data_IF_449062389885
#
_entry.id   IF_449062389885
#
_cell.length_a   1.000
_cell.length_b   1.000
_cell.length_c   1.000
_cell.angle_alpha   90.00
_cell.angle_beta   90.00
_cell.angle_gamma   90.00
#
_symmetry.space_group_name_H-M   'P 1'
#
loop_
_entity.id
_entity.type
_entity.pdbx_description
1 polymer ?
#
# COMPACT_ATOMS: atom_id res chain seq x y z
N UNK A 1 10.95 11.89 -5.57
CA UNK A 1 9.62 12.57 -5.59
C UNK A 1 10.00 13.37 -7.26
N UNK A 2 10.89 14.68 -6.97
CA UNK A 2 11.65 15.83 -8.24
C UNK A 2 12.00 14.76 -9.69
N UNK A 3 12.20 13.81 -9.63
CA UNK A 3 12.34 13.22 -10.88
C UNK A 3 11.06 12.61 -11.68
N UNK A 4 10.21 12.56 -11.13
CA UNK A 4 8.90 12.13 -11.41
C UNK A 4 7.89 13.71 -11.85
N UNK A 5 8.18 14.09 -10.88
CA UNK A 5 7.48 15.38 -11.54
C UNK A 5 7.58 16.29 -12.63
N UNK A 6 9.69 16.18 -12.57
CA UNK A 6 10.13 16.26 -14.45
C UNK A 6 9.44 15.15 -15.16
N UNK A 7 9.53 13.95 -14.80
CA UNK A 7 8.74 13.73 -15.88
C UNK A 7 6.96 13.39 -16.56
N UNK A 8 6.63 14.43 -15.66
CA UNK A 8 5.68 14.79 -15.69
C UNK A 8 5.34 16.27 -16.58
N UNK A 9 5.85 17.12 -15.92
CA UNK A 9 6.14 18.51 -16.75
C UNK A 9 6.98 18.37 -17.85
N UNK A 10 8.22 17.33 -18.20
CA UNK A 10 8.13 17.15 -19.67
C UNK A 10 7.71 16.07 -20.27
N UNK A 11 6.38 15.78 -19.85
CA UNK A 11 5.60 14.78 -20.90
C UNK A 11 5.84 13.26 -21.04
N UNK A 12 7.09 13.12 -20.13
CA UNK A 12 7.69 11.78 -19.82
C UNK A 12 6.73 10.44 -19.66
N UNK A 13 6.82 9.57 -19.97
CA UNK A 13 5.67 8.80 -18.96
C UNK A 13 6.37 8.41 -18.37
N UNK A 14 5.77 7.71 -17.28
CA UNK A 14 5.81 7.31 -15.81
C UNK A 14 4.56 6.55 -15.19
N UNK A 15 4.66 5.65 -14.16
CA UNK A 15 3.58 4.75 -13.89
C UNK A 15 3.45 4.10 -12.66
N UNK A 16 2.17 4.12 -11.98
CA UNK A 16 2.05 3.51 -10.55
C UNK A 16 2.45 1.70 -10.09
N UNK A 17 3.48 1.91 -9.30
CA UNK A 17 3.56 0.06 -8.96
C UNK A 17 2.72 0.40 -7.08
N UNK A 18 2.03 -0.45 -6.73
CA UNK A 18 1.73 -1.01 -5.17
C UNK A 18 1.33 -2.37 -5.21
N UNK A 19 0.95 -2.77 -3.92
CA UNK A 19 1.11 -4.16 -3.92
C UNK A 19 0.09 -4.63 -2.02
N UNK A 20 -0.28 -6.00 -3.12
CA UNK A 20 -0.76 -6.20 -1.21
C UNK A 20 -0.43 -7.90 -1.36
N UNK A 21 -0.23 -8.10 0.45
CA UNK A 21 0.14 -9.72 0.65
C UNK A 21 -1.27 -9.87 1.16
N UNK A 22 -2.09 -11.04 0.33
CA UNK A 22 -3.44 -11.34 0.80
C UNK A 22 -3.26 -12.33 2.12
N UNK A 23 -3.08 -11.91 3.22
CA UNK A 23 -3.24 -12.49 4.48
C UNK A 23 -4.48 -12.64 5.14
N UNK A 24 -5.36 -12.00 4.67
CA UNK A 24 -7.02 -12.74 5.20
C UNK A 24 -7.94 -12.45 4.33
N UNK A 25 -8.90 -12.41 4.15
CA UNK A 25 -9.93 -12.79 3.17
C UNK A 25 -10.62 -11.36 2.90
N UNK A 26 -10.67 -10.28 3.83
CA UNK A 26 -11.01 -8.79 3.63
C UNK A 26 -9.82 -7.53 4.34
N UNK A 27 -9.94 -6.92 3.67
CA UNK A 27 -8.95 -5.69 4.26
C UNK A 27 -9.71 -4.73 5.42
N UNK A 28 -8.75 -4.15 6.28
CA UNK A 28 -8.94 -3.50 7.48
C UNK A 28 -8.87 -1.98 7.03
N UNK A 29 -9.16 -1.44 7.75
CA UNK A 29 -9.24 0.28 7.07
C UNK A 29 -7.87 0.98 6.77
N UNK A 30 -6.63 0.12 7.71
CA UNK A 30 -5.42 0.71 7.66
C UNK A 30 -4.68 -0.04 6.11
N UNK A 31 -5.19 -0.99 5.62
CA UNK A 31 -4.98 -1.20 4.12
C UNK A 31 -5.46 -0.44 3.41
N UNK A 32 -6.20 0.58 3.40
CA UNK A 32 -6.70 1.36 2.60
C UNK A 32 -6.04 2.53 2.09
N UNK A 33 -5.16 2.89 3.27
CA UNK A 33 -4.09 4.32 2.90
C UNK A 33 -3.34 4.08 1.80
N UNK A 34 -2.62 3.44 1.54
CA UNK A 34 -1.43 3.12 -0.20
C UNK A 34 -2.73 3.30 -1.06
N UNK A 35 -3.82 2.62 -1.32
CA UNK A 35 -4.65 2.69 -2.03
C UNK A 35 -5.16 3.98 -2.33
N UNK A 36 -5.51 4.40 -1.07
CA UNK A 36 -6.18 6.00 -1.39
C UNK A 36 -5.18 6.96 -2.06
N UNK A 37 -4.32 6.88 -1.60
CA UNK A 37 -3.07 7.69 -1.80
C UNK A 37 -2.88 7.37 -3.68
N UNK A 38 -2.60 6.49 -3.67
CA UNK A 38 -2.33 5.34 -5.06
C UNK A 38 -3.74 6.02 -6.02
N UNK A 39 -4.62 6.09 -5.74
CA UNK A 39 -6.51 6.13 -6.50
C UNK A 39 -5.94 8.01 -6.95
N UNK A 40 -5.72 8.63 -5.47
CA UNK A 40 -5.63 10.02 -6.14
C UNK A 40 -4.34 10.22 -6.87
N UNK A 41 -3.25 10.06 -6.84
CA UNK A 41 -2.23 9.79 -7.66
C UNK A 41 -2.50 9.55 -8.89
N UNK A 42 -3.42 8.33 -9.41
CA UNK A 42 -3.60 7.95 -10.91
C UNK A 42 -5.10 8.79 -11.26
N UNK A 43 -5.53 9.70 -10.40
CA UNK A 43 -6.53 10.24 -10.77
C UNK A 43 -5.82 11.64 -11.14
N UNK A 44 -4.75 12.23 -10.22
CA UNK A 44 -4.02 13.44 -10.82
C UNK A 44 -3.03 13.28 -11.68
N UNK A 45 -2.38 12.50 -11.78
CA UNK A 45 -1.32 12.37 -12.71
C UNK A 45 -1.85 11.92 -14.18
N UNK A 46 -2.91 11.15 -14.26
CA UNK A 46 -3.41 10.26 -15.71
C UNK A 46 -2.29 9.17 -15.76
N UNK A 47 -2.00 8.37 -15.26
CA UNK A 47 -0.98 7.08 -15.46
C UNK A 47 -1.73 6.02 -15.07
N UNK A 48 -0.83 5.19 -16.02
CA UNK A 48 -1.23 3.38 -15.47
C UNK A 48 -0.33 3.13 -14.15
N UNK A 49 -1.56 2.31 -13.31
CA UNK A 49 -1.34 1.59 -12.26
C UNK A 49 -0.97 -0.18 -12.06
N UNK A 50 -0.28 -0.40 -11.93
CA UNK A 50 -0.05 -1.89 -11.97
C UNK A 50 -0.20 -2.27 -9.96
N UNK A 51 -0.65 -3.16 -9.88
CA UNK A 51 -1.19 -3.76 -8.30
C UNK A 51 -0.59 -5.29 -8.18
N UNK A 52 0.43 -5.82 -7.55
CA UNK A 52 0.70 -6.80 -7.02
C UNK A 52 -0.10 -7.60 -6.15
N UNK A 53 -0.49 -8.88 -6.28
CA UNK A 53 -1.05 -9.38 -5.14
C UNK A 53 0.20 -10.96 -4.74
N UNK A 54 0.55 -10.72 -3.92
CA UNK A 54 1.77 -11.72 -3.56
C UNK A 54 1.57 -12.77 -2.63
N UNK A 55 0.53 -13.64 -3.11
CA UNK A 55 -0.32 -14.69 -2.78
C UNK A 55 1.07 -15.91 -2.70
N UNK A 56 2.06 -15.74 -3.58
CA UNK A 56 3.35 -16.53 -3.33
C UNK A 56 3.95 -16.37 -1.96
N UNK A 57 4.11 -15.02 -1.18
CA UNK A 57 4.92 -14.85 -0.27
C UNK A 57 3.97 -15.00 0.67
N UNK A 58 2.75 -15.64 1.03
CA UNK A 58 2.29 -15.22 1.92
C UNK A 58 1.77 -17.09 2.01
N UNK A 59 1.67 -17.80 1.08
CA UNK A 59 2.08 -19.37 1.21
C UNK A 59 3.27 -19.57 1.62
N UNK A 60 4.77 -19.00 1.25
CA UNK A 60 5.97 -19.21 2.08
C UNK A 60 6.19 -18.78 3.20
N UNK A 61 5.60 -17.55 3.92
CA UNK A 61 5.83 -16.97 5.52
C UNK A 61 4.70 -17.39 6.20
N UNK A 62 3.51 -17.99 6.17
CA UNK A 62 2.43 -18.39 6.74
C UNK A 62 2.44 -19.83 6.17
N UNK A 63 1.56 -20.47 7.40
CA UNK A 63 1.21 -22.59 7.15
C UNK A 63 -0.23 -21.91 6.32
N UNK A 64 -0.33 -21.53 5.17
CA UNK A 64 -1.36 -21.42 4.48
C UNK A 64 -0.99 -22.16 2.95
N UNK A 65 -2.29 -22.62 2.46
CA UNK A 65 -2.02 -23.15 1.37
C UNK A 65 -2.35 -22.42 0.19
N UNK A 66 -1.56 -23.49 -0.98
CA UNK A 66 -1.09 -22.01 -2.39
C UNK A 66 -2.40 -21.63 -2.59
N UNK A 67 -3.83 -22.86 -2.93
CA UNK A 67 -4.99 -22.37 -3.43
C UNK A 67 -6.24 -21.63 -2.32
N UNK A 68 -5.32 -21.32 -1.04
CA UNK A 68 -6.31 -20.53 -0.24
C UNK A 68 -5.54 -19.53 -0.28
N UNK A 69 -4.36 -18.99 -0.34
CA UNK A 69 -3.87 -17.79 -0.63
C UNK A 69 -4.10 -17.35 -2.66
N UNK A 70 -4.38 -17.98 -2.92
CA UNK A 70 -4.86 -17.28 -4.25
C UNK A 70 -6.09 -17.33 -4.05
N UNK A 71 -7.03 -17.76 -3.62
CA UNK A 71 -8.49 -17.64 -3.36
C UNK A 71 -8.38 -16.14 -2.75
N UNK A 72 -7.66 -15.91 -1.48
CA UNK A 72 -7.47 -14.44 -0.48
C UNK A 72 -7.18 -13.89 -1.68
N UNK A 73 -6.08 -13.79 -2.78
CA UNK A 73 -5.90 -12.72 -3.55
C UNK A 73 -7.21 -12.28 -4.30
N UNK A 74 -7.72 -12.96 -4.43
CA UNK A 74 -8.85 -12.68 -5.86
C UNK A 74 -10.30 -12.16 -4.91
N UNK A 75 -10.28 -11.99 -3.97
CA UNK A 75 -10.87 -11.28 -2.42
C UNK A 75 -10.69 -10.38 -2.30
N UNK A 76 -9.66 -9.92 -2.39
CA UNK A 76 -8.55 -8.89 -1.76
C UNK A 76 -8.24 -7.88 -3.32
N UNK A 77 -8.62 -8.04 -4.25
CA UNK A 77 -8.69 -7.33 -5.82
C UNK A 77 -10.66 -7.14 -5.44
N UNK A 78 -11.07 -7.63 -5.04
CA UNK A 78 -12.46 -6.97 -5.13
C UNK A 78 -12.44 -5.80 -3.87
N UNK A 79 -12.41 -5.83 -2.83
CA UNK A 79 -11.31 -4.85 -1.82
C UNK A 79 -11.10 -3.40 -2.64
N UNK A 80 -9.94 -3.53 -3.38
CA UNK A 80 -8.85 -3.17 -3.86
C UNK A 80 -9.75 -2.65 -5.23
N UNK A 81 -10.33 -3.20 -5.99
CA UNK A 81 -11.15 -2.08 -6.86
C UNK A 81 -12.46 -1.57 -6.13
N UNK A 82 -13.03 -2.07 -5.14
CA UNK A 82 -14.14 -1.04 -4.45
C UNK A 82 -13.49 -0.16 -3.86
N UNK A 83 -11.98 0.10 -4.14
CA UNK A 83 -11.67 1.65 -4.13
C UNK A 83 -12.10 2.75 -4.61
N UNK A 84 -12.41 1.91 -6.72
CA UNK A 84 -12.88 2.85 -7.40
C UNK A 84 -11.46 3.01 -8.54
N UNK A 85 -10.82 2.56 -8.56
CA UNK A 85 -9.52 2.60 -9.80
C UNK A 85 -10.17 2.31 -10.93
N UNK A 86 -9.34 2.95 -12.10
CA UNK A 86 -9.70 3.03 -13.15
C UNK A 86 -9.40 2.35 -13.94
N UNK A 87 -10.70 1.23 -14.41
CA UNK A 87 -10.44 -0.31 -14.83
C UNK A 87 -9.61 -0.03 -15.83
N UNK A 88 -9.38 1.00 -17.05
CA UNK A 88 -9.16 1.61 -18.15
C UNK A 88 -7.52 1.53 -17.84
N UNK A 89 -7.50 2.07 -16.50
CA UNK A 89 -5.75 2.14 -16.55
C UNK A 89 -5.02 1.46 -15.52
N UNK A 90 -5.81 0.24 -15.00
CA UNK A 90 -5.05 -0.20 -13.22
C UNK A 90 -5.48 -1.75 -13.62
N UNK A 91 -4.50 -2.09 -14.00
CA UNK A 91 -3.79 -4.07 -14.24
C UNK A 91 -3.40 -4.48 -12.76
N UNK A 92 -4.42 -5.63 -12.12
CA UNK A 92 -4.02 -6.46 -10.95
C UNK A 92 -3.60 -7.61 -11.13
N UNK A 93 -2.49 -8.26 -10.55
CA UNK A 93 -2.07 -9.38 -10.91
C UNK A 93 -1.91 -10.37 -9.94
N UNK A 94 -1.71 -11.47 -9.47
CA UNK A 94 -1.27 -12.81 -8.81
C UNK A 94 -0.16 -13.22 -9.50
N UNK A 95 0.75 -13.07 -8.36
CA UNK A 95 2.33 -13.48 -8.45
C UNK A 95 2.05 -15.25 -8.99
N UNK A 96 1.55 -15.82 -8.45
CA UNK A 96 0.88 -17.33 -9.01
C UNK A 96 0.61 -17.29 -10.59
N UNK A 97 -0.35 -16.59 -10.83
CA UNK A 97 -0.83 -16.70 -12.17
C UNK A 97 0.25 -15.39 -13.02
N UNK A 98 1.12 -14.62 -13.26
CA UNK A 98 1.54 -13.84 -13.72
C UNK A 98 3.54 -13.70 -13.41
N UNK A 99 4.06 -13.90 -12.61
CA UNK A 99 5.83 -13.96 -12.34
C UNK A 99 5.93 -15.19 -12.53
N UNK A 100 6.04 -15.50 -13.66
CA UNK A 100 6.96 -17.14 -13.70
C UNK A 100 8.56 -16.39 -13.96
N UNK A 101 9.23 -17.09 -12.75
CA UNK A 101 10.26 -17.23 -12.70
C UNK A 101 11.35 -16.16 -12.25
N UNK A 102 12.20 -15.76 -11.58
CA UNK A 102 13.28 -15.12 -10.87
C UNK A 102 14.59 -15.17 -11.83
N UNK A 103 15.38 -14.22 -12.10
CA UNK A 103 16.68 -14.69 -12.92
C UNK A 103 17.70 -13.54 -12.35
N UNK A 104 17.17 -12.26 -11.78
CA UNK A 104 18.43 -11.13 -11.01
C UNK A 104 18.77 -10.71 -9.88
N UNK A 105 18.49 -11.74 -9.06
CA UNK A 105 18.89 -11.81 -7.34
C UNK A 105 19.76 -12.52 -7.12
N UNK A 106 20.90 -12.41 -6.16
CA UNK A 106 21.98 -12.99 -5.96
C UNK A 106 21.44 -13.27 -4.26
N UNK A 107 21.82 -14.32 -4.13
CA UNK A 107 21.93 -15.15 -2.44
C UNK A 107 22.15 -14.00 -1.72
N UNK A 108 23.40 -13.44 -1.54
CA UNK A 108 24.67 -12.65 -0.62
C UNK A 108 23.58 -11.43 -0.35
N UNK A 109 23.10 -10.78 -1.18
CA UNK A 109 22.02 -9.54 -1.62
C UNK A 109 20.91 -10.03 -0.67
N UNK A 110 20.35 -10.77 -0.67
CA UNK A 110 19.12 -11.16 0.10
C UNK A 110 19.35 -11.55 1.75
N UNK A 111 20.52 -11.64 1.69
CA UNK A 111 20.74 -12.46 3.46
C UNK A 111 21.10 -11.24 3.67
N UNK A 112 22.13 -9.90 3.48
CA UNK A 112 22.27 -8.96 3.95
C UNK A 112 20.70 -7.52 4.27
N UNK A 113 19.70 -8.11 3.82
CA UNK A 113 18.70 -6.79 3.36
C UNK A 113 17.87 -7.71 4.18
N UNK A 114 17.35 -8.99 3.95
CA UNK A 114 16.06 -9.38 4.73
C UNK A 114 16.28 -10.38 5.96
N UNK A 115 17.87 -10.80 6.37
CA UNK A 115 18.21 -11.33 7.49
C UNK A 115 18.30 -12.76 7.36
N UNK A 116 18.21 -13.34 6.01
CA UNK A 116 18.38 -14.99 5.62
C UNK A 116 18.96 -15.33 6.00
N UNK A 117 19.08 -16.58 6.23
CA UNK A 117 20.17 -17.85 6.44
C UNK A 117 19.83 -19.01 6.02
N UNK A 118 21.01 -19.90 6.34
CA UNK A 118 21.54 -21.20 4.91
C UNK A 118 20.14 -22.14 5.79
N UNK A 119 19.17 -22.00 6.29
CA UNK A 119 18.22 -22.73 7.09
C UNK A 119 16.86 -22.42 6.01
N UNK A 120 17.04 -21.27 5.50
CA UNK A 120 15.83 -20.43 4.88
C UNK A 120 15.61 -21.10 3.51
N UNK A 121 13.91 -21.46 3.45
CA UNK A 121 13.76 -21.69 2.03
C UNK A 121 13.94 -20.92 1.39
N UNK A 122 14.62 -21.97 0.08
CA UNK A 122 14.73 -20.67 -1.79
C UNK A 122 14.01 -19.93 -1.93
N UNK A 123 12.47 -20.05 -1.69
CA UNK A 123 11.18 -19.18 -2.31
C UNK A 123 11.33 -17.89 -1.41
N UNK A 124 11.53 -18.39 -0.03
CA UNK A 124 11.84 -16.91 0.73
C UNK A 124 12.77 -16.16 0.28
N UNK A 125 14.02 -16.50 -0.06
CA UNK A 125 15.22 -15.77 -0.75
C UNK A 125 15.32 -15.45 -2.04
N UNK A 126 14.26 -15.94 -2.60
CA UNK A 126 13.71 -16.01 -4.18
C UNK A 126 12.45 -14.33 -3.99
N UNK A 127 11.73 -14.08 -3.39
CA UNK A 127 10.69 -13.62 -3.07
C UNK A 127 11.15 -11.96 -3.09
N UNK A 128 11.63 -11.46 -2.53
CA UNK A 128 12.40 -10.02 -3.02
C UNK A 128 12.86 -9.43 -4.47
N UNK A 129 12.88 -10.89 -5.17
CA UNK A 129 13.03 -10.42 -6.56
C UNK A 129 11.52 -10.46 -7.54
N UNK A 130 10.67 -10.76 -7.09
CA UNK A 130 9.32 -11.01 -7.39
C UNK A 130 8.65 -10.12 -7.60
N UNK A 131 8.75 -9.10 -5.65
CA UNK A 131 8.10 -8.20 -5.70
C UNK A 131 9.03 -6.52 -6.15
N UNK A 132 10.57 -6.89 -6.57
CA UNK A 132 11.20 -5.88 -7.20
C UNK A 132 10.96 -5.47 -8.88
N UNK A 133 10.82 -6.70 -8.89
CA UNK A 133 10.47 -6.69 -10.78
C UNK A 133 8.95 -6.09 -10.68
N UNK A 134 8.26 -5.82 -10.48
CA UNK A 134 6.99 -4.67 -11.33
C UNK A 134 7.19 -3.53 -10.93
N UNK A 135 8.65 -3.13 -10.43
CA UNK A 135 9.76 -1.87 -10.29
C UNK A 135 9.85 -1.42 -11.63
N UNK A 136 9.97 -2.62 -12.66
CA UNK A 136 10.58 -2.28 -14.28
C UNK A 136 9.29 -2.49 -14.94
N UNK A 137 9.53 -1.88 -15.85
CA UNK A 137 8.34 -1.30 -17.03
C UNK A 137 8.43 -2.59 -17.73
N UNK A 138 9.70 -3.29 -18.15
CA UNK A 138 9.54 -4.53 -18.67
C UNK A 138 9.10 -5.89 -18.06
N UNK A 139 8.72 -5.20 -17.31
CA UNK A 139 8.03 -6.78 -16.55
C UNK A 139 6.45 -6.64 -16.91
N UNK A 140 6.07 -5.92 -17.78
CA UNK A 140 4.51 -5.81 -18.58
C UNK A 140 4.50 -5.12 -19.90
N UNK A 141 5.33 -6.00 -21.10
CA UNK A 141 4.97 -6.11 -22.18
C UNK A 141 3.51 -5.87 -22.59
N UNK A 142 2.81 -6.09 -22.37
CA UNK A 142 1.32 -5.91 -22.93
C UNK A 142 0.73 -4.43 -22.66
N UNK A 143 1.25 -3.96 -21.32
CA UNK A 143 1.11 -2.31 -20.88
C UNK A 143 2.05 -1.87 -21.85
N UNK A 144 3.52 -1.73 -21.62
CA UNK A 144 4.19 -0.56 -22.02
C UNK A 144 4.94 -1.33 -23.28
N UNK A 145 4.75 -2.02 -24.39
CA UNK A 145 5.09 -2.78 -25.28
C UNK A 145 6.73 -2.19 -25.50
N UNK A 146 7.12 -2.64 -24.58
CA UNK A 146 8.97 -2.92 -24.72
C UNK A 146 9.59 -1.20 -24.31
N UNK A 147 8.64 -0.63 -24.20
CA UNK A 147 9.09 0.73 -23.87
C UNK A 147 9.64 1.05 -22.30
N UNK A 148 10.50 1.93 -22.24
CA UNK A 148 10.62 2.43 -20.84
C UNK A 148 9.76 3.48 -19.88
N UNK A 149 9.26 3.19 -18.80
CA UNK A 149 8.51 3.92 -17.97
C UNK A 149 9.69 4.29 -16.80
N UNK A 150 9.52 5.22 -16.28
CA UNK A 150 9.55 5.63 -14.68
C UNK A 150 8.39 4.89 -13.74
N UNK A 151 9.06 4.45 -12.57
CA UNK A 151 8.26 3.80 -11.79
C UNK A 151 7.89 4.52 -10.61
N UNK A 152 6.83 4.85 -9.91
CA UNK A 152 6.45 5.87 -8.75
C UNK A 152 5.71 4.71 -7.77
N UNK A 153 6.27 4.34 -6.52
CA UNK A 153 5.67 3.47 -5.78
C UNK A 153 5.37 4.51 -4.91
N UNK A 154 3.93 4.48 -4.13
CA UNK A 154 3.25 4.54 -3.10
C UNK A 154 3.00 3.65 -1.83
N UNK A 155 4.03 3.37 -0.81
CA UNK A 155 4.22 2.15 -0.34
C UNK A 155 4.44 2.98 1.09
N UNK A 156 3.62 1.94 2.54
CA UNK A 156 4.11 2.21 3.44
C UNK A 156 5.83 2.22 3.82
N UNK A 157 5.91 2.33 5.06
CA UNK A 157 7.48 2.58 5.03
C UNK A 157 8.14 1.14 5.58
N UNK A 158 7.91 0.31 5.88
CA UNK A 158 7.52 -1.00 5.97
C UNK A 158 8.04 -1.79 4.86
N UNK A 159 7.61 -1.54 3.73
CA UNK A 159 8.15 -2.03 2.23
C UNK A 159 9.12 -1.49 1.64
N UNK A 160 9.78 -0.09 1.94
CA UNK A 160 11.12 0.51 1.73
C UNK A 160 12.30 -0.61 1.38
N UNK A 161 12.81 -1.55 2.80
CA UNK A 161 13.72 -2.56 2.31
C UNK A 161 13.36 -3.04 0.89
N UNK A 162 12.09 -3.97 0.29
CA UNK A 162 12.14 -4.26 -0.67
C UNK A 162 12.48 -3.66 -1.73
N UNK A 163 12.16 -2.27 -1.98
CA UNK A 163 12.92 -1.27 -2.97
C UNK A 163 13.89 -0.94 -2.91
N UNK A 164 14.64 -0.46 -2.22
CA UNK A 164 15.89 -0.04 -1.39
C UNK A 164 16.94 -1.39 -1.94
N UNK A 165 16.66 -3.03 -2.55
CA UNK A 165 17.10 -3.67 -2.51
C UNK A 165 16.86 -3.38 -4.17
N UNK A 166 16.58 -1.86 -4.94
CA UNK A 166 16.24 -2.32 -6.53
C UNK A 166 17.33 -0.83 -6.78
N UNK A 167 17.02 -0.11 -5.41
CA UNK A 167 18.16 1.27 -5.54
C UNK A 167 19.68 1.30 -4.88
N UNK A 168 20.58 2.17 -5.72
CA UNK A 168 22.00 2.01 -4.87
C UNK A 168 22.26 2.20 -3.69
N UNK A 169 21.34 1.93 -2.40
CA UNK A 169 21.67 2.13 -1.54
C UNK A 169 22.18 1.44 -0.11
N UNK A 170 23.64 1.29 0.19
CA UNK A 170 24.43 0.55 0.98
C UNK A 170 23.52 -0.43 2.06
N UNK A 171 23.69 -1.27 2.65
CA UNK A 171 23.38 -2.25 3.78
C UNK A 171 23.24 -1.30 5.25
N UNK A 172 24.54 -0.37 5.35
CA UNK A 172 24.60 0.20 6.63
C UNK A 172 23.14 1.50 6.87
N UNK A 173 22.89 2.00 5.63
CA UNK A 173 21.92 2.99 6.18
C UNK A 173 20.70 2.53 5.81
N UNK A 174 20.20 1.38 6.05
CA UNK A 174 18.98 0.21 6.40
C UNK A 174 18.40 0.05 7.51
N UNK A 175 19.64 -0.35 8.44
CA UNK A 175 19.19 -0.58 10.04
C UNK A 175 18.93 0.28 10.65
N UNK A 176 19.59 1.58 10.67
CA UNK A 176 19.52 2.67 11.41
C UNK A 176 18.22 2.95 11.48
N UNK A 177 16.88 2.96 10.22
CA UNK A 177 15.99 3.93 10.23
C UNK A 177 14.28 2.60 10.77
N UNK A 178 14.69 1.41 10.79
CA UNK A 178 13.52 0.45 10.73
C UNK A 178 13.33 0.47 12.60
N UNK A 179 14.44 1.27 13.23
CA UNK A 179 14.48 0.89 15.07
C UNK A 179 14.03 2.00 15.86
N UNK A 180 13.22 2.95 15.69
CA UNK A 180 13.33 3.78 15.61
C UNK A 180 11.06 4.48 16.12
N UNK A 181 10.53 3.41 15.71
CA UNK A 181 9.14 3.80 16.08
C UNK A 181 7.82 3.23 16.62
N UNK A 182 7.59 3.35 17.86
CA UNK A 182 5.73 3.43 18.16
C UNK A 182 5.85 3.35 19.52
N UNK A 183 5.27 4.29 20.54
CA UNK A 183 4.75 3.91 22.05
C UNK A 183 3.13 4.78 22.53
N UNK A 184 2.76 4.49 22.78
CA UNK A 184 1.07 4.58 22.98
C UNK A 184 0.49 5.91 24.29
N UNK A 185 0.37 6.77 24.52
CA UNK A 185 -0.15 7.79 25.64
C UNK A 185 -0.71 8.47 25.88
N UNK A 186 -1.93 7.87 26.30
CA UNK A 186 -3.10 8.29 27.11
C UNK A 186 -2.76 8.55 28.74
N UNK A 187 -3.53 9.62 29.36
CA UNK A 187 -3.40 9.32 30.95
C UNK A 187 -4.49 8.48 31.43
N UNK A 188 -4.52 7.84 32.49
CA UNK A 188 -5.18 6.64 33.29
C UNK A 188 -6.32 7.56 33.92
N UNK A 189 -6.37 8.93 34.12
CA UNK A 189 -7.67 8.97 34.83
C UNK A 189 -8.21 10.47 33.85
N UNK A 190 -9.83 11.15 34.18
CA UNK A 190 -10.19 12.14 33.89
C UNK A 190 -10.10 13.12 34.44
N UNK A 191 -9.38 12.98 35.92
CA UNK A 191 -8.86 14.28 35.81
C UNK A 191 -7.86 14.75 35.65
N UNK A 192 -6.89 13.66 35.54
CA UNK A 192 -5.10 14.20 34.93
C UNK A 192 -5.53 14.69 33.37
N UNK A 193 -6.59 14.00 32.94
CA UNK A 193 -7.00 14.03 31.35
C UNK A 193 -7.56 15.94 30.82
N UNK A 194 -8.65 16.38 31.92
CA UNK A 194 -8.65 17.79 32.08
C UNK A 194 -8.11 18.38 32.48
N UNK A 195 -7.08 18.38 33.44
CA UNK A 195 -5.50 19.25 34.22
C UNK A 195 -5.04 19.14 32.92
N UNK A 196 -3.92 18.20 32.39
CA UNK A 196 -2.84 18.25 31.37
C UNK A 196 -3.34 17.79 30.20
N UNK A 197 -4.59 17.33 30.00
CA UNK A 197 -4.43 16.92 27.91
C UNK A 197 -4.43 16.14 27.85
N UNK A 198 -4.77 15.49 26.13
CA UNK A 198 -4.61 14.28 25.75
C UNK A 198 -3.04 14.83 24.79
N UNK A 199 -2.33 13.78 24.30
CA UNK A 199 -1.50 13.78 23.55
C UNK A 199 -1.70 13.09 21.91
N UNK A 200 -2.15 14.08 21.56
CA UNK A 200 -2.19 13.65 19.56
C UNK A 200 -1.17 12.89 18.87
N UNK A 201 0.34 12.99 19.80
CA UNK A 201 1.48 12.15 18.50
C UNK A 201 0.87 10.36 19.08
N UNK A 202 0.65 10.04 19.91
CA UNK A 202 0.36 9.01 20.48
C UNK A 202 -0.55 8.21 20.35
N UNK A 203 -1.80 9.22 20.42
CA UNK A 203 -3.32 8.87 20.37
C UNK A 203 -3.73 7.74 18.96
N UNK A 204 -3.73 6.98 19.32
CA UNK A 204 -4.11 6.49 17.83
C UNK A 204 -5.68 6.49 16.86
N UNK A 205 -6.58 7.13 17.95
CA UNK A 205 -7.87 8.06 17.51
C UNK A 205 -7.37 9.26 16.63
N UNK A 206 -6.52 9.70 17.38
CA UNK A 206 -5.90 11.34 16.59
C UNK A 206 -5.59 10.72 15.08
N UNK A 207 -4.27 10.11 15.53
CA UNK A 207 -3.65 9.65 14.21
C UNK A 207 -4.41 9.04 13.04
N UNK A 208 -5.59 8.23 13.59
CA UNK A 208 -6.52 8.10 12.33
C UNK A 208 -7.05 9.03 12.16
N UNK A 209 -7.89 9.60 12.67
CA UNK A 209 -8.12 11.39 11.91
C UNK A 209 -7.21 11.96 10.80
N UNK A 210 -6.35 11.68 11.40
CA UNK A 210 -5.19 12.39 10.40
C UNK A 210 -5.15 12.03 8.63
N UNK A 211 -5.41 10.67 8.67
CA UNK A 211 -5.43 10.52 7.35
C UNK A 211 -7.02 10.33 6.66
N UNK A 212 -7.67 10.10 7.17
CA UNK A 212 -9.13 10.21 7.02
C UNK A 212 -10.15 11.34 7.18
N UNK A 213 -9.69 12.21 8.13
CA UNK A 213 -11.11 13.65 7.89
C UNK A 213 -10.05 14.40 7.16
N UNK A 214 -10.66 15.09 5.73
CA UNK A 214 -10.15 15.92 5.03
C UNK A 214 -9.93 17.45 5.01
N UNK A 215 -10.86 17.38 6.18
CA UNK A 215 -11.13 19.19 6.68
C UNK A 215 -10.16 19.52 8.26
N UNK A 216 -8.79 20.57 7.40
CA UNK A 216 -7.47 20.79 8.08
C UNK A 216 -8.09 21.72 9.13
N UNK A 217 -9.31 22.55 8.98
CA UNK A 217 -9.63 23.57 10.16
C UNK A 217 -10.54 22.13 11.16
N UNK A 218 -11.14 21.63 11.05
CA UNK A 218 -11.91 21.00 11.92
C UNK A 218 -10.65 20.02 12.82
N UNK A 219 -9.78 19.25 12.03
CA UNK A 219 -8.72 18.68 12.64
C UNK A 219 -7.40 19.43 13.64
N UNK A 220 -7.23 20.68 13.21
CA UNK A 220 -6.70 21.37 13.96
C UNK A 220 -7.47 21.72 15.33
N UNK A 221 -8.65 21.57 14.87
CA UNK A 221 -9.25 22.35 16.39
C UNK A 221 -10.20 20.70 17.02
N UNK A 222 -9.91 19.77 16.19
CA UNK A 222 -9.82 18.66 17.53
C UNK A 222 -8.51 18.60 18.05
N UNK A 223 -7.35 18.41 17.75
CA UNK A 223 -5.95 18.89 18.26
C UNK A 223 -5.87 19.27 19.25
N UNK A 224 -6.64 21.16 19.06
CA UNK A 224 -6.58 21.88 20.34
C UNK A 224 -7.29 21.95 21.32
N UNK A 225 -8.74 21.12 21.12
CA UNK A 225 -9.48 20.92 21.90
C UNK A 225 -9.13 19.66 23.00
N UNK A 226 -8.36 18.74 22.37
CA UNK A 226 -7.63 17.07 23.17
C UNK A 226 -6.69 17.77 23.63
N UNK A 227 -5.74 18.17 22.98
CA UNK A 227 -4.61 18.81 24.04
C UNK A 227 -4.83 19.74 25.02
N UNK A 228 -5.82 20.76 25.20
CA UNK A 228 -5.90 21.20 25.95
C UNK A 228 -7.11 20.67 27.16
N UNK A 229 -7.71 19.36 26.86
CA UNK A 229 -8.56 18.82 28.03
C UNK A 229 -9.49 18.85 27.79
N UNK A 230 -10.19 20.10 26.96
CA UNK A 230 -11.48 19.92 26.75
C UNK A 230 -12.72 19.06 26.01
N UNK A 231 -11.74 18.21 25.11
CA UNK A 231 -12.14 16.97 24.22
C UNK A 231 -12.12 15.75 25.40
N UNK A 232 -12.69 15.09 25.75
CA UNK A 232 -12.14 13.79 26.04
C UNK A 232 -11.89 13.01 25.31
N UNK A 233 -11.25 11.59 25.83
CA UNK A 233 -11.26 10.52 24.63
C UNK A 233 -12.21 9.51 24.34
N UNK A 234 -13.14 9.61 24.80
CA UNK A 234 -14.12 8.84 24.89
C UNK A 234 -15.20 9.86 23.74
N UNK A 235 -15.02 11.38 23.55
CA UNK A 235 -15.44 12.07 22.56
C UNK A 235 -15.04 11.29 21.26
N UNK A 236 -13.52 12.06 21.29
CA UNK A 236 -12.52 11.65 19.86
C UNK A 236 -12.48 10.24 19.25
N UNK A 237 -13.25 9.22 20.00
CA UNK A 237 -13.17 7.90 19.37
C UNK A 237 -14.60 7.93 18.92
N UNK A 238 -15.58 8.94 19.09
CA UNK A 238 -16.95 8.83 18.42
C UNK A 238 -16.85 9.61 17.22
N UNK A 239 -15.52 10.60 17.19
CA UNK A 239 -15.62 11.70 16.02
C UNK A 239 -14.86 10.51 14.88
N UNK A 240 -13.78 9.93 15.39
CA UNK A 240 -13.14 9.21 14.56
C UNK A 240 -14.60 7.86 13.87
N UNK A 241 -15.09 7.79 14.86
CA UNK A 241 -16.23 6.41 14.38
C UNK A 241 -17.25 7.17 13.35
N UNK A 242 -17.90 8.60 13.62
CA UNK A 242 -18.55 9.45 12.62
C UNK A 242 -17.65 9.59 11.30
N UNK A 243 -16.62 9.26 11.54
CA UNK A 243 -16.03 9.91 10.36
C UNK A 243 -15.17 8.65 9.60
N UNK A 244 -15.30 7.09 9.82
CA UNK A 244 -14.81 5.75 9.57
C UNK A 244 -15.92 5.16 9.18
N UNK A 245 -17.29 5.18 9.39
CA UNK A 245 -18.25 4.90 9.32
C UNK A 245 -19.06 5.24 7.70
N UNK A 246 -19.13 5.90 7.27
CA UNK A 246 -19.51 6.59 5.77
C UNK A 246 -18.60 5.63 5.03
N UNK A 247 -17.42 6.06 5.21
CA UNK A 247 -16.14 5.21 4.38
C UNK A 247 -16.31 4.10 4.42
N UNK A 248 -16.63 3.36 5.57
CA UNK A 248 -16.64 1.67 5.33
C UNK A 248 -17.73 1.25 4.77
N UNK A 249 -18.92 2.10 4.98
CA UNK A 249 -20.02 1.76 4.51
C UNK A 249 -20.25 1.87 2.82
N UNK A 250 -19.60 2.80 2.13
CA UNK A 250 -19.85 3.42 0.95
C UNK A 250 -18.55 2.26 0.23
N UNK A 251 -17.67 2.13 1.02
CA UNK A 251 -16.44 0.70 0.71
C UNK A 251 -17.81 -0.55 0.29
N UNK A 252 -18.17 -0.96 1.21
CA UNK A 252 -18.93 -2.41 1.35
C UNK A 252 -20.01 -2.08 0.25
N UNK A 253 -20.46 -1.14 0.23
CA UNK A 253 -21.82 -0.80 -1.42
C UNK A 253 -20.86 -1.04 -2.46
N UNK A 254 -19.58 -0.12 -2.61
CA UNK A 254 -19.08 0.00 -3.74
C UNK A 254 -18.31 -2.16 -4.18
N UNK A 255 -17.81 -2.73 -3.29
CA UNK A 255 -17.65 -3.50 -3.05
C UNK A 255 -18.19 -4.98 -3.57
N UNK A 256 -19.65 -4.56 -3.48
CA UNK A 256 -21.12 -5.72 -3.61
C UNK A 256 -21.49 -5.37 -5.11
N UNK A 257 -20.94 -3.87 -5.83
CA UNK A 257 -21.01 -3.99 -7.15
C UNK A 257 -19.84 -4.37 -8.35
N UNK A 258 -18.39 -5.07 -7.27
CA UNK A 258 -17.80 -5.82 -8.24
C UNK A 258 -17.96 -6.88 -8.46
N UNK A 259 -19.10 -7.39 -9.66
CA UNK A 259 -18.72 -8.86 -10.37
C UNK A 259 -17.55 -9.15 -10.76
N UNK A 260 -17.61 -10.45 -11.11
CA UNK A 260 -16.51 -11.20 -11.52
C UNK A 260 -15.70 -10.89 -12.68
N UNK A 261 -16.75 -10.13 -13.85
CA UNK A 261 -16.38 -9.63 -15.09
C UNK A 261 -15.77 -8.77 -14.99
N UNK A 262 -15.90 -7.49 -14.04
CA UNK A 262 -15.22 -6.39 -13.82
C UNK A 262 -14.19 -6.94 -13.42
N UNK A 263 -14.00 -7.67 -12.22
CA UNK A 263 -12.52 -8.20 -11.84
C UNK A 263 -11.63 -9.38 -13.07
N UNK A 264 -12.35 -10.04 -13.84
CA UNK A 264 -11.41 -10.44 -14.59
C UNK A 264 -10.78 -9.31 -15.31
N UNK A 265 -12.11 -8.49 -16.23
CA UNK A 265 -11.01 -7.15 -16.59
C UNK A 265 -9.52 -6.50 -16.27
N UNK A 266 -9.86 -6.63 -14.62
CA UNK A 266 -8.76 -5.55 -14.21
C UNK A 266 -7.52 -6.90 -14.05
N UNK A 267 -7.98 -8.18 -14.28
CA UNK A 267 -6.74 -9.14 -13.84
C UNK A 267 -6.51 -10.05 -15.28
N UNK A 268 -6.54 -9.34 -16.17
CA UNK A 268 -6.49 -10.11 -17.39
C UNK A 268 -5.45 -8.90 -18.19
N UNK A 269 -4.11 -9.61 -18.25
CA UNK A 269 -3.25 -8.50 -18.96
C UNK A 269 -3.61 -7.81 -20.54
N UNK A 270 -3.40 -6.21 -20.51
CA UNK A 270 -4.09 -5.98 -21.68
C UNK A 270 -3.45 -4.59 -21.69
N UNK A 271 -3.39 -4.01 -23.28
CA UNK A 271 -3.21 -2.56 -23.42
C UNK A 271 -4.07 -1.83 -22.15
N UNK A 272 -3.29 -0.32 -21.77
CA UNK A 272 -3.77 0.00 -20.48
C UNK A 272 -4.00 1.49 -21.73
N UNK A 273 -5.01 2.55 -21.11
CA UNK A 273 -5.61 3.72 -21.77
C UNK A 273 -4.59 4.84 -21.12
N UNK A 274 -3.64 5.27 -21.50
CA UNK A 274 -2.92 6.66 -21.43
C UNK A 274 -1.99 7.14 -22.59
N UNK A 275 -1.78 8.21 -22.35
CA UNK A 275 -1.82 9.56 -23.22
C UNK A 275 -0.28 9.26 -23.24
N UNK A 276 0.84 9.01 -22.68
CA UNK A 276 1.99 9.08 -22.77
C UNK A 276 2.88 8.41 -24.17
N UNK A 277 2.08 7.52 -24.53
CA UNK A 277 2.61 6.13 -25.59
C UNK A 277 1.85 6.40 -27.12
N UNK A 278 1.45 7.51 -27.59
CA UNK A 278 1.58 8.18 -29.09
C UNK A 278 2.68 9.20 -29.49
#
# INVERSE_FOLDING_TARGET
MNSILNCYEFKKPFYLYTGRGPSSRSMHVGHLIPFTLCKWLQDVFDVPLVIQLTDDEKSLWKDIKLDEAHKMAYANARDIIAMGFDVEKTFIFTDLDYIGIQKLVTFNQVKGIFGFDDSTLIGKIAFPAVQAAPALSSSFPDIFNGRRARCLIPCAIDQDPYFRMTGTDTAKQLRTKINKHAYSGGRATLEDHRKYGGNCEVDVSYQYLKFFLEDDEKLEKIKQDYESGELLSGDLKKLLINCLTPILTDHQHRRAQVTDELLQQFMTPRRLNFKYFD
#
